data_IF_667386043215
#
_entry.id   IF_667386043215
#
_cell.length_a   1.000
_cell.length_b   1.000
_cell.length_c   1.000
_cell.angle_alpha   90.00
_cell.angle_beta   90.00
_cell.angle_gamma   90.00
#
_symmetry.space_group_name_H-M   'P 1'
#
loop_
_entity.id
_entity.type
_entity.pdbx_description
1 polymer ?
#
# COMPACT_ATOMS: atom_id res chain seq x y z
N UNK A 1 7.41 33.31 6.94
CA UNK A 1 6.09 33.17 8.07
C UNK A 1 6.38 31.45 7.77
N UNK A 2 6.65 30.94 8.41
CA UNK A 2 6.61 29.29 8.40
C UNK A 2 5.57 28.95 8.25
N UNK A 3 5.47 27.46 7.61
CA UNK A 3 3.81 27.05 8.22
C UNK A 3 3.49 26.69 9.29
N UNK A 4 4.54 26.61 10.39
CA UNK A 4 4.58 26.58 11.68
C UNK A 4 3.67 27.64 12.54
N UNK A 5 4.28 28.81 11.94
CA UNK A 5 4.14 30.65 12.24
C UNK A 5 2.46 30.26 12.14
N UNK A 6 1.53 30.13 11.10
CA UNK A 6 0.63 30.52 10.12
C UNK A 6 0.23 29.52 11.32
N UNK A 7 -0.21 28.23 11.62
CA UNK A 7 -1.18 27.44 12.58
C UNK A 7 -0.92 27.96 13.84
N UNK A 8 -0.02 28.39 14.55
CA UNK A 8 0.23 29.01 15.69
C UNK A 8 -0.61 30.17 15.98
N UNK A 9 -0.60 30.62 14.61
CA UNK A 9 -1.60 31.85 14.39
C UNK A 9 -2.83 31.83 14.40
N UNK A 10 -2.98 30.48 14.07
CA UNK A 10 -4.92 30.16 13.60
C UNK A 10 -4.79 29.73 15.04
N UNK A 11 -4.08 29.49 15.97
CA UNK A 11 -4.68 28.33 17.01
C UNK A 11 -5.08 29.89 18.28
N UNK A 12 -4.09 30.23 17.79
CA UNK A 12 -4.33 31.64 18.66
C UNK A 12 -6.04 32.45 18.33
N UNK A 13 -5.85 32.57 17.16
CA UNK A 13 -7.42 33.17 16.43
C UNK A 13 -8.82 32.89 17.25
N UNK A 14 -8.10 31.22 17.48
CA UNK A 14 -9.31 29.90 17.31
C UNK A 14 -9.53 30.11 19.32
N UNK A 15 -8.51 31.04 19.85
CA UNK A 15 -8.79 30.65 21.48
C UNK A 15 -8.48 29.65 21.68
N UNK A 16 -7.52 28.62 21.55
CA UNK A 16 -7.00 27.66 21.58
C UNK A 16 -7.83 26.54 21.66
N UNK A 17 -9.24 26.80 20.68
CA UNK A 17 -9.59 25.69 19.91
C UNK A 17 -9.96 25.12 19.02
N UNK A 18 -8.65 24.79 18.69
CA UNK A 18 -8.11 24.18 17.37
C UNK A 18 -6.93 23.38 17.51
N UNK A 19 -6.29 22.15 17.23
CA UNK A 19 -5.22 21.13 17.40
C UNK A 19 -4.66 21.18 16.03
N UNK A 20 -2.77 21.42 16.69
CA UNK A 20 -2.31 21.01 15.51
C UNK A 20 -1.53 20.30 15.47
N UNK A 21 -2.02 19.81 14.64
CA UNK A 21 -1.35 17.85 14.23
C UNK A 21 -0.60 17.77 12.97
N UNK A 22 0.41 16.85 13.66
CA UNK A 22 1.41 16.94 12.45
C UNK A 22 1.60 15.25 11.65
N UNK A 23 1.76 15.10 10.39
CA UNK A 23 1.94 13.67 10.46
C UNK A 23 3.38 13.37 9.96
N UNK A 24 4.01 12.48 9.94
CA UNK A 24 5.37 11.66 9.92
C UNK A 24 6.33 13.03 10.91
N UNK A 25 7.48 13.02 11.21
CA UNK A 25 8.51 13.75 11.89
C UNK A 25 8.64 14.98 10.92
N UNK A 26 8.18 16.27 12.02
CA UNK A 26 8.75 17.77 11.55
C UNK A 26 10.34 17.98 11.47
N UNK A 27 11.01 16.78 11.80
CA UNK A 27 12.31 16.94 11.86
C UNK A 27 12.80 18.31 13.01
N UNK A 28 12.18 19.25 13.52
CA UNK A 28 12.53 19.86 14.40
C UNK A 28 11.16 21.01 15.42
N UNK A 29 11.06 21.66 16.14
CA UNK A 29 10.20 22.46 16.69
C UNK A 29 8.85 21.35 16.97
N UNK A 30 9.09 20.44 17.59
CA UNK A 30 7.91 19.17 17.36
C UNK A 30 7.05 19.69 19.00
N UNK A 31 7.97 20.69 19.82
CA UNK A 31 6.69 21.38 20.73
C UNK A 31 5.48 22.39 20.18
N UNK A 32 5.52 22.69 18.88
CA UNK A 32 4.57 23.67 18.50
C UNK A 32 3.64 22.71 17.75
N UNK A 33 3.51 21.67 18.04
CA UNK A 33 2.59 20.36 17.63
C UNK A 33 1.78 19.88 18.75
N UNK A 34 1.13 19.56 18.97
CA UNK A 34 -0.41 19.39 19.68
C UNK A 34 -0.19 17.83 20.14
N UNK A 35 -0.13 17.16 18.67
CA UNK A 35 -0.13 15.99 18.19
C UNK A 35 0.91 15.51 17.02
N UNK A 36 1.70 14.69 17.41
CA UNK A 36 2.74 14.17 16.46
C UNK A 36 2.69 12.79 16.08
N UNK A 37 1.87 12.57 14.55
CA UNK A 37 1.52 11.19 14.45
C UNK A 37 2.53 10.36 13.29
N UNK A 38 3.58 9.40 14.78
CA UNK A 38 4.46 8.81 13.73
C UNK A 38 4.39 7.46 13.46
N UNK A 39 4.82 6.35 12.58
CA UNK A 39 5.30 5.10 12.53
C UNK A 39 5.84 4.65 13.51
N UNK A 40 5.06 3.45 14.09
CA UNK A 40 5.96 2.56 14.92
C UNK A 40 7.27 2.20 14.79
N UNK A 41 7.65 1.93 13.50
CA UNK A 41 8.65 1.45 13.16
C UNK A 41 9.85 2.13 12.68
N UNK A 42 9.44 3.44 13.17
CA UNK A 42 10.48 4.91 13.08
C UNK A 42 11.17 4.97 14.06
N UNK A 43 12.64 5.59 14.17
CA UNK A 43 13.47 5.32 15.18
C UNK A 43 13.20 6.42 16.56
N UNK A 44 12.48 7.43 16.09
CA UNK A 44 12.28 8.64 17.14
C UNK A 44 11.29 8.48 18.44
N UNK A 45 11.67 8.55 19.62
CA UNK A 45 10.84 8.56 20.70
C UNK A 45 10.97 9.85 21.20
N UNK A 46 9.70 10.92 20.48
CA UNK A 46 9.34 12.11 21.07
C UNK A 46 8.72 11.89 22.39
N UNK A 47 8.84 12.69 23.59
CA UNK A 47 7.69 13.03 24.36
C UNK A 47 6.27 12.75 24.06
N UNK A 48 5.52 12.45 25.21
CA UNK A 48 4.01 11.78 25.27
C UNK A 48 3.02 12.35 24.22
N UNK A 49 2.92 13.60 23.59
CA UNK A 49 2.25 14.00 22.29
C UNK A 49 2.69 13.26 21.25
N UNK A 50 2.93 12.23 20.90
CA UNK A 50 3.41 11.19 19.87
C UNK A 50 1.94 10.12 19.97
N UNK A 51 1.40 9.76 18.83
CA UNK A 51 0.37 9.01 18.67
C UNK A 51 1.28 8.22 17.41
N UNK A 52 1.48 6.53 17.79
CA UNK A 52 2.12 5.96 17.08
C UNK A 52 1.28 5.00 16.33
N UNK A 53 1.61 5.23 15.09
CA UNK A 53 0.66 4.42 14.07
C UNK A 53 1.54 2.62 13.53
N UNK A 54 0.22 1.93 12.73
CA UNK A 54 1.28 0.94 12.30
C UNK A 54 0.84 1.38 11.21
N UNK A 55 2.32 1.47 10.21
CA UNK A 55 2.52 2.05 9.17
C UNK A 55 2.13 3.30 8.68
N UNK A 56 1.96 3.90 7.27
CA UNK A 56 1.19 4.98 7.02
C UNK A 56 -0.29 5.10 6.93
N UNK A 57 -0.43 6.48 7.73
CA UNK A 57 -2.08 6.66 7.35
C UNK A 57 -1.98 7.07 5.89
N UNK A 58 -3.17 6.97 5.31
CA UNK A 58 -3.25 6.72 4.36
C UNK A 58 -4.71 7.13 3.61
N UNK A 59 -5.06 7.51 2.24
CA UNK A 59 -6.48 7.87 1.92
C UNK A 59 -7.57 6.28 1.17
N UNK A 60 -7.02 5.37 1.55
CA UNK A 60 -7.80 4.27 1.13
C UNK A 60 -8.77 3.77 2.03
N UNK A 61 -10.33 4.10 1.94
CA UNK A 61 -11.43 3.77 2.81
C UNK A 61 -12.21 3.19 2.06
N UNK A 62 -13.54 3.08 2.53
CA UNK A 62 -14.49 2.90 1.65
C UNK A 62 -15.49 3.43 1.08
N UNK A 63 -14.88 5.27 1.17
CA UNK A 63 -15.43 6.06 0.27
C UNK A 63 -14.91 5.50 -1.26
N UNK A 64 -13.43 5.44 -1.09
CA UNK A 64 -12.81 5.34 -1.99
C UNK A 64 -12.94 4.30 -2.95
N UNK A 65 -12.81 3.06 -2.02
CA UNK A 65 -13.08 1.99 -2.91
C UNK A 65 -14.60 1.61 -3.29
N UNK A 66 -15.39 2.50 -2.60
CA UNK A 66 -17.38 2.05 -3.89
C UNK A 66 -16.79 3.51 -4.91
N UNK A 67 -16.31 4.69 -4.42
CA UNK A 67 -15.88 5.47 -5.76
C UNK A 67 -15.35 4.51 -7.04
N UNK A 68 -14.23 3.81 -6.35
CA UNK A 68 -13.80 2.82 -7.39
C UNK A 68 -14.77 1.87 -8.29
N UNK A 69 -15.51 1.40 -7.26
CA UNK A 69 -16.52 0.68 -8.18
C UNK A 69 -17.38 1.43 -9.16
N UNK A 70 -17.75 2.88 -8.74
CA UNK A 70 -18.86 3.71 -10.08
C UNK A 70 -18.16 4.33 -11.26
N UNK A 71 -16.85 4.04 -10.78
CA UNK A 71 -16.00 4.64 -12.19
C UNK A 71 -15.60 3.57 -12.77
N UNK A 72 -15.69 2.13 -12.41
CA UNK A 72 -15.32 0.90 -12.74
C UNK A 72 -15.56 0.63 -14.48
N UNK A 73 -16.79 0.86 -14.92
CA UNK A 73 -17.00 1.03 -15.99
C UNK A 73 -16.46 2.23 -17.32
N UNK A 74 -15.75 3.12 -16.49
CA UNK A 74 -15.21 4.44 -17.24
C UNK A 74 -13.72 4.23 -17.26
N UNK A 75 -12.81 2.74 -16.70
CA UNK A 75 -11.75 2.73 -16.46
C UNK A 75 -12.03 1.59 -17.81
N UNK A 76 -10.58 2.05 -18.57
CA UNK A 76 -9.63 1.52 -20.17
C UNK A 76 -9.47 0.43 -19.13
N UNK A 77 -8.44 0.33 -18.51
CA UNK A 77 -8.18 -0.97 -17.53
C UNK A 77 -9.16 -2.25 -17.53
N UNK A 78 -10.18 -1.33 -17.24
CA UNK A 78 -11.47 -2.78 -17.02
C UNK A 78 -12.30 -3.01 -18.38
N UNK A 79 -12.39 -2.17 -19.25
CA UNK A 79 -12.22 -2.25 -20.24
C UNK A 79 -11.72 -3.42 -20.81
N UNK A 80 -10.42 -3.26 -20.92
CA UNK A 80 -9.81 -4.48 -21.43
C UNK A 80 -9.90 -5.43 -21.20
N UNK A 81 -9.54 -5.66 -19.44
CA UNK A 81 -9.95 -6.42 -19.00
C UNK A 81 -11.46 -7.72 -19.79
N UNK A 82 -12.16 -6.80 -19.98
CA UNK A 82 -14.19 -7.36 -20.56
C UNK A 82 -13.06 -7.60 -22.16
N UNK A 83 -12.70 -6.88 -22.78
CA UNK A 83 -12.68 -7.49 -24.16
C UNK A 83 -12.07 -8.67 -24.35
N UNK A 84 -10.54 -9.08 -23.40
CA UNK A 84 -9.60 -9.70 -23.22
C UNK A 84 -10.60 -11.17 -22.52
N UNK A 85 -11.96 -10.93 -22.10
CA UNK A 85 -12.41 -12.37 -21.37
C UNK A 85 -11.47 -12.51 -20.13
N UNK A 86 -10.87 -11.40 -19.61
CA UNK A 86 -10.24 -11.87 -18.04
C UNK A 86 -11.02 -11.64 -17.17
N UNK A 87 -11.63 -12.59 -16.36
CA UNK A 87 -12.99 -13.18 -15.08
C UNK A 87 -11.70 -12.84 -14.04
N UNK A 88 -12.51 -12.82 -12.80
CA UNK A 88 -12.43 -13.49 -11.39
C UNK A 88 -12.23 -14.66 -11.18
N UNK A 89 -11.60 -15.16 -10.48
CA UNK A 89 -11.31 -13.93 -8.73
C UNK A 89 -10.11 -13.16 -9.25
N UNK A 90 -9.90 -12.62 -8.69
CA UNK A 90 -8.61 -10.88 -9.41
C UNK A 90 -7.50 -11.17 -8.20
N UNK A 91 -6.67 -11.02 -8.39
CA UNK A 91 -5.32 -10.85 -7.74
C UNK A 91 -5.19 -9.79 -7.84
N UNK A 92 -4.80 -8.58 -6.83
CA UNK A 92 -4.11 -7.42 -7.70
C UNK A 92 -2.65 -7.52 -6.80
N UNK A 93 -1.54 -7.10 -8.04
CA UNK A 93 -0.20 -7.26 -7.40
C UNK A 93 0.38 -5.99 -7.48
N UNK A 94 0.92 -5.46 -6.40
CA UNK A 94 1.44 -3.80 -6.62
C UNK A 94 2.97 -4.12 -5.97
N UNK A 95 3.42 -3.49 -7.05
CA UNK A 95 5.27 -3.99 -7.31
C UNK A 95 5.59 -2.37 -7.16
N UNK A 96 6.41 -1.97 -5.64
CA UNK A 96 7.68 -1.17 -5.49
C UNK A 96 8.69 -1.11 -6.40
N UNK A 97 9.88 -0.65 -6.10
CA UNK A 97 10.93 -0.62 -6.78
C UNK A 97 11.80 0.21 -6.02
N UNK A 98 12.98 0.65 -6.47
CA UNK A 98 14.20 1.34 -6.02
C UNK A 98 13.67 2.58 -4.84
N UNK A 99 14.06 2.28 -3.63
CA UNK A 99 13.82 3.22 -2.31
C UNK A 99 14.89 3.26 -1.34
N UNK A 100 15.19 3.47 -0.01
CA UNK A 100 16.16 3.54 0.31
C UNK A 100 15.90 2.87 1.35
N UNK A 101 14.53 1.89 1.27
CA UNK A 101 14.24 1.10 2.40
C UNK A 101 13.81 -0.57 1.39
N UNK A 102 14.47 -0.39 0.21
CA UNK A 102 14.92 -1.67 -0.45
C UNK A 102 13.94 -1.25 -2.32
N UNK A 103 14.53 -2.39 -2.82
CA UNK A 103 14.51 -2.25 -3.94
C UNK A 103 14.04 -4.02 -4.31
N UNK A 104 13.10 -3.99 -5.28
CA UNK A 104 12.56 -4.78 -6.30
C UNK A 104 13.49 -5.04 -7.63
N UNK A 105 14.01 -6.64 -7.71
CA UNK A 105 14.84 -6.85 -8.56
C UNK A 105 14.27 -7.78 -9.97
N UNK A 106 15.39 -7.78 -10.58
CA UNK A 106 14.63 -9.38 -11.52
C UNK A 106 14.10 -10.58 -11.07
N UNK A 107 15.05 -10.72 -10.50
CA UNK A 107 14.85 -11.97 -10.06
C UNK A 107 13.50 -12.39 -8.87
N UNK A 108 13.18 -11.08 -8.28
CA UNK A 108 12.30 -11.00 -7.50
C UNK A 108 10.71 -10.97 -8.35
N UNK A 109 11.01 -10.26 -9.77
CA UNK A 109 10.07 -10.05 -10.45
C UNK A 109 9.52 -11.45 -11.00
N UNK A 110 10.56 -12.45 -10.91
CA UNK A 110 10.90 -13.78 -11.46
C UNK A 110 9.61 -14.61 -10.25
N UNK A 111 10.43 -14.72 -9.40
CA UNK A 111 9.59 -14.89 -8.38
C UNK A 111 7.97 -14.74 -7.96
N UNK A 112 7.90 -13.76 -8.18
CA UNK A 112 6.35 -12.94 -8.30
C UNK A 112 5.32 -13.82 -9.01
N UNK A 113 6.21 -13.86 -10.46
CA UNK A 113 5.63 -14.33 -11.59
C UNK A 113 5.29 -16.12 -11.47
N UNK A 114 6.15 -16.69 -11.10
CA UNK A 114 6.28 -17.59 -10.78
C UNK A 114 5.11 -18.22 -9.12
N UNK A 115 4.90 -17.56 -8.49
CA UNK A 115 3.72 -17.81 -7.52
C UNK A 115 2.77 -17.62 -7.88
N UNK A 116 2.54 -16.13 -8.54
CA UNK A 116 1.07 -16.32 -9.76
C UNK A 116 0.38 -17.52 -10.39
N UNK A 117 1.58 -17.91 -11.14
CA UNK A 117 1.44 -18.78 -12.14
C UNK A 117 0.79 -20.29 -11.46
N UNK A 118 1.50 -20.56 -10.21
CA UNK A 118 1.07 -21.22 -9.10
C UNK A 118 -0.44 -21.23 -8.28
N UNK A 119 -0.91 -20.12 -8.33
CA UNK A 119 -1.95 -20.03 -7.55
C UNK A 119 -3.38 -20.00 -8.55
N UNK A 120 -2.88 -18.71 -9.71
CA UNK A 120 -4.01 -18.78 -10.60
C UNK A 120 -4.20 -20.01 -11.50
N UNK A 121 -2.68 -21.21 -11.66
CA UNK A 121 -3.13 -22.03 -12.61
C UNK A 121 -4.05 -23.13 -11.80
N UNK A 122 -4.08 -23.31 -10.46
CA UNK A 122 -4.96 -23.80 -9.81
C UNK A 122 -6.45 -23.59 -9.40
N UNK A 123 -6.74 -22.08 -8.82
CA UNK A 123 -7.97 -21.68 -9.14
C UNK A 123 -8.52 -21.14 -9.76
N UNK A 124 -7.88 -20.66 -11.11
CA UNK A 124 -8.45 -19.82 -11.89
C UNK A 124 -8.02 -18.38 -11.09
N UNK A 125 -8.51 -17.65 -12.20
CA UNK A 125 -8.55 -16.32 -12.15
C UNK A 125 -7.55 -15.45 -12.99
N UNK A 126 -7.20 -13.83 -12.65
CA UNK A 126 -6.64 -13.54 -13.56
C UNK A 126 -5.35 -12.23 -12.43
N UNK A 127 -4.55 -12.22 -12.78
CA UNK A 127 -3.28 -10.88 -12.36
C UNK A 127 -3.56 -10.16 -12.69
N UNK A 128 -3.43 -9.20 -11.10
CA UNK A 128 -3.86 -7.46 -12.07
C UNK A 128 -2.81 -6.37 -11.25
N UNK A 129 -1.57 -6.28 -12.34
CA UNK A 129 -0.40 -5.67 -11.76
C UNK A 129 -0.32 -4.37 -11.88
N UNK A 130 0.07 -3.59 -10.98
CA UNK A 130 0.10 -2.74 -10.91
C UNK A 130 2.22 -1.98 -10.51
N UNK A 131 2.83 -1.71 -11.60
CA UNK A 131 4.08 -1.30 -10.88
C UNK A 131 4.20 0.01 -10.65
N UNK A 132 5.14 0.79 -10.26
CA UNK A 132 5.04 2.20 -9.47
C UNK A 132 6.23 2.80 -10.15
N UNK A 133 6.36 4.19 -9.90
CA UNK A 133 7.38 4.72 -10.63
C UNK A 133 8.94 4.56 -10.59
N UNK A 134 9.02 3.67 -9.37
CA UNK A 134 10.68 3.51 -8.82
C UNK A 134 10.74 2.07 -9.47
N UNK A 135 9.19 1.56 -9.85
CA UNK A 135 9.84 -0.05 -10.56
C UNK A 135 11.02 -0.44 -11.26
N UNK A 136 11.98 -1.05 -11.04
CA UNK A 136 13.07 -1.41 -12.16
C UNK A 136 12.44 -2.02 -13.41
N UNK A 137 13.07 -1.87 -14.49
CA UNK A 137 12.64 -2.36 -15.66
C UNK A 137 13.01 -3.75 -15.78
N UNK A 138 14.13 -3.70 -15.33
CA UNK A 138 14.61 -5.59 -15.59
C UNK A 138 13.51 -6.11 -14.09
N UNK A 139 13.25 -6.24 -13.00
CA UNK A 139 12.05 -6.21 -12.17
C UNK A 139 10.76 -6.76 -13.29
N UNK A 140 10.47 -5.93 -14.01
CA UNK A 140 9.04 -6.05 -14.72
C UNK A 140 9.17 -6.79 -16.27
N UNK A 141 10.52 -6.58 -16.55
CA UNK A 141 11.22 -7.81 -17.49
C UNK A 141 11.41 -9.22 -17.07
N UNK A 142 11.67 -9.04 -15.71
CA UNK A 142 12.14 -10.98 -15.20
C UNK A 142 10.29 -11.62 -15.13
N UNK A 143 9.56 -10.61 -14.81
CA UNK A 143 8.10 -10.77 -14.56
C UNK A 143 7.49 -11.31 -15.84
N UNK A 144 7.56 -10.39 -16.68
CA UNK A 144 7.02 -10.74 -17.83
C UNK A 144 7.53 -12.26 -18.62
N UNK A 145 8.90 -12.45 -18.48
CA UNK A 145 9.52 -13.39 -18.81
C UNK A 145 8.91 -14.77 -18.76
N UNK A 146 7.88 -15.08 -17.38
CA UNK A 146 7.58 -15.86 -16.59
C UNK A 146 6.15 -16.30 -16.21
N UNK A 147 5.93 -15.24 -16.14
CA UNK A 147 3.97 -15.10 -16.31
C UNK A 147 3.69 -15.29 -17.45
N UNK A 148 2.68 -16.73 -17.23
CA UNK A 148 1.60 -17.62 -18.06
C UNK A 148 0.53 -17.41 -18.29
N UNK A 149 0.11 -17.33 -16.59
CA UNK A 149 -1.33 -17.61 -16.32
C UNK A 149 -2.22 -16.01 -17.13
N UNK A 150 -3.12 -15.75 -16.98
CA UNK A 150 -4.66 -14.42 -17.08
C UNK A 150 -3.59 -13.80 -16.29
N UNK A 151 -3.66 -12.64 -16.99
CA UNK A 151 -3.40 -11.42 -16.54
C UNK A 151 -3.18 -9.65 -17.16
N UNK A 152 -3.19 -8.55 -16.44
CA UNK A 152 -3.02 -7.27 -16.94
C UNK A 152 -2.34 -6.72 -16.38
N UNK A 153 -1.14 -6.20 -17.18
CA UNK A 153 -0.32 -4.96 -16.42
C UNK A 153 0.01 -3.76 -16.47
N UNK A 154 -0.43 -3.28 -15.78
CA UNK A 154 -0.10 -1.21 -15.78
C UNK A 154 1.03 -0.96 -15.49
N UNK A 155 1.81 -0.63 -16.56
CA UNK A 155 3.71 0.05 -16.31
C UNK A 155 3.29 1.51 -16.16
N UNK A 156 3.47 2.41 -14.60
CA UNK A 156 3.38 3.30 -14.50
C UNK A 156 4.50 4.34 -15.10
N UNK A 157 5.77 3.40 -15.86
CA UNK A 157 6.89 4.50 -16.50
C UNK A 157 6.07 4.72 -17.57
N UNK A 158 4.84 3.43 -18.08
CA UNK A 158 4.38 3.71 -19.91
C UNK A 158 3.36 4.69 -19.50
N UNK A 159 2.37 4.48 -18.53
CA UNK A 159 1.29 5.11 -18.31
C UNK A 159 -0.12 5.24 -20.20
N UNK A 160 -0.08 3.79 -20.18
CA UNK A 160 -1.10 3.41 -21.28
C UNK A 160 -2.30 3.55 -21.01
N UNK A 161 -2.44 3.56 -19.76
CA UNK A 161 -4.13 4.04 -19.16
C UNK A 161 -4.26 4.87 -18.31
N UNK A 162 -4.91 5.21 -17.58
CA UNK A 162 -4.99 6.11 -16.66
C UNK A 162 -4.89 5.34 -14.90
N UNK A 163 -4.54 5.52 -14.11
CA UNK A 163 -3.33 4.77 -13.08
C UNK A 163 -4.47 3.55 -12.39
N UNK A 164 -5.14 2.69 -12.91
CA UNK A 164 -6.33 1.83 -12.35
C UNK A 164 -5.86 1.19 -10.99
N UNK A 165 -5.14 1.73 -10.16
CA UNK A 165 -4.77 1.15 -8.49
C UNK A 165 -5.95 1.07 -7.61
N UNK A 166 -6.84 2.02 -7.38
CA UNK A 166 -7.82 1.88 -7.05
C UNK A 166 -8.93 1.20 -7.09
N UNK A 167 -8.79 0.59 -8.93
CA UNK A 167 -10.03 0.02 -9.31
C UNK A 167 -9.43 -1.64 -8.55
N UNK A 168 -8.34 -1.75 -9.03
CA UNK A 168 -7.43 -3.19 -8.59
C UNK A 168 -7.58 -3.48 -7.69
N UNK A 169 -7.30 -2.60 -6.45
CA UNK A 169 -7.83 -2.64 -4.89
C UNK A 169 -9.15 -3.17 -4.86
N UNK A 170 -10.10 -2.20 -5.53
CA UNK A 170 -11.85 -2.66 -5.38
C UNK A 170 -11.64 -4.25 -5.62
N UNK A 171 -11.43 -4.86 -7.05
CA UNK A 171 -11.28 -5.89 -7.82
C UNK A 171 -11.22 -6.67 -7.21
N UNK A 172 -10.19 -6.85 -6.31
CA UNK A 172 -8.93 -7.78 -5.77
C UNK A 172 -10.10 -8.61 -4.80
N UNK A 173 -9.61 -9.72 -4.64
CA UNK A 173 -9.90 -10.45 -3.40
C UNK A 173 -8.88 -10.75 -2.66
N UNK A 174 -7.99 -10.96 -3.27
CA UNK A 174 -6.92 -10.79 -2.19
C UNK A 174 -5.33 -9.87 -3.11
N UNK A 175 -4.27 -9.17 -2.35
CA UNK A 175 -3.54 -7.58 -2.41
C UNK A 175 -2.39 -9.03 -2.56
N UNK A 176 -1.38 -8.75 -3.51
CA UNK A 176 0.24 -9.27 -3.76
C UNK A 176 0.82 -7.41 -2.80
N UNK A 177 1.57 -7.30 -1.82
CA UNK A 177 2.23 -6.60 -1.79
C UNK A 177 4.01 -6.40 -1.96
N UNK A 178 4.60 -5.47 -2.44
CA UNK A 178 6.34 -6.05 -2.24
C UNK A 178 6.42 -5.23 -1.26
N UNK A 179 7.47 -5.67 -0.21
CA UNK A 179 8.03 -4.85 1.08
C UNK A 179 8.65 -3.50 1.11
N UNK A 180 9.43 -3.73 -0.33
CA UNK A 180 9.83 -2.06 -0.67
C UNK A 180 9.51 -0.68 -0.06
N UNK A 181 8.13 -1.05 0.06
CA UNK A 181 6.90 0.12 -0.36
C UNK A 181 5.67 0.08 1.23
N UNK A 182 6.45 1.17 1.99
CA UNK A 182 5.82 1.34 3.63
C UNK A 182 4.26 2.05 3.12
N UNK A 183 4.39 2.76 1.67
CA UNK A 183 2.99 3.10 1.67
C UNK A 183 2.20 1.92 1.06
N UNK A 184 2.69 0.97 -0.24
CA UNK A 184 1.56 0.10 -0.95
C UNK A 184 1.49 -0.89 0.52
N UNK A 185 2.26 -0.94 1.40
CA UNK A 185 1.89 -2.39 2.37
C UNK A 185 0.84 -1.69 2.74
N UNK A 186 0.85 -0.12 3.22
CA UNK A 186 -0.32 0.29 4.41
C UNK A 186 -1.52 0.74 3.47
N UNK A 187 -1.49 1.02 2.20
CA UNK A 187 -2.70 1.07 1.37
C UNK A 187 -2.87 -0.64 1.32
N UNK A 188 -2.86 -1.54 0.96
CA UNK A 188 -2.97 -3.30 0.52
C UNK A 188 -3.36 -3.21 1.88
N UNK A 189 -3.17 -2.65 3.35
CA UNK A 189 -4.17 -3.74 4.25
C UNK A 189 -5.05 -2.22 4.70
N UNK A 190 -5.44 -1.30 4.35
CA UNK A 190 -6.48 -0.32 4.38
C UNK A 190 -7.41 -0.77 3.10
N UNK A 191 -7.21 -1.42 2.33
CA UNK A 191 -7.86 -2.17 1.34
C UNK A 191 -9.21 -3.17 1.95
N UNK A 192 -9.36 -3.55 3.25
CA UNK A 192 -10.23 -4.76 3.39
C UNK A 192 -9.92 -6.08 2.95
N UNK A 193 -9.01 -6.44 1.84
CA UNK A 193 -8.86 -7.84 1.19
C UNK A 193 -7.66 -8.50 2.29
N UNK A 194 -7.82 -9.90 1.91
CA UNK A 194 -6.05 -10.58 2.04
C UNK A 194 -5.34 -10.06 1.43
N UNK A 195 -4.14 -9.85 2.74
CA UNK A 195 -2.97 -9.06 1.81
C UNK A 195 -1.67 -10.01 1.89
N UNK A 196 -1.01 -10.31 1.40
CA UNK A 196 0.46 -11.40 1.06
C UNK A 196 1.86 -9.91 0.93
N UNK A 197 2.53 -9.91 1.57
CA UNK A 197 3.65 -9.34 1.81
C UNK A 197 5.00 -9.90 0.99
N UNK A 198 5.33 -9.88 -0.43
CA UNK A 198 6.53 -10.50 -0.94
C UNK A 198 7.84 -9.87 -0.14
N UNK A 199 8.37 -10.65 0.37
CA UNK A 199 10.02 -9.69 0.45
C UNK A 199 11.05 -9.85 -0.61
N UNK A 200 11.04 -8.63 -1.23
CA UNK A 200 12.21 -8.28 -2.02
C UNK A 200 13.69 -8.98 -1.37
N UNK A 201 14.45 -9.11 -2.12
CA UNK A 201 16.68 -9.89 -1.90
C UNK A 201 16.82 -8.30 -1.21
N UNK A 202 16.26 -7.06 -1.92
CA UNK A 202 16.57 -6.13 -1.05
C UNK A 202 15.94 -5.38 -0.09
N UNK A 203 15.89 -5.77 0.79
CA UNK A 203 14.52 -5.43 1.80
C UNK A 203 15.52 -4.40 3.02
N UNK A 204 15.25 -3.04 3.11
CA UNK A 204 16.29 -2.34 4.25
C UNK A 204 15.86 -2.69 5.53
N UNK A 205 16.61 -2.76 6.76
CA UNK A 205 16.37 -3.67 7.87
C UNK A 205 15.07 -2.06 8.38
N UNK A 206 15.22 -0.92 7.73
CA UNK A 206 13.87 0.15 9.22
C UNK A 206 12.28 -0.37 8.77
N UNK A 207 12.48 -1.35 6.98
CA UNK A 207 10.95 -1.89 6.51
C UNK A 207 10.75 -3.09 7.22
N UNK A 208 11.35 -4.24 8.14
CA UNK A 208 11.70 -4.59 8.48
C UNK A 208 10.35 -4.86 9.55
N UNK A 209 10.60 -4.13 10.34
CA UNK A 209 9.57 -3.63 11.65
C UNK A 209 8.36 -3.80 11.23
N UNK A 210 8.02 -2.99 10.63
CA UNK A 210 6.32 -2.29 9.80
C UNK A 210 5.90 -3.93 9.42
N UNK A 211 6.49 -4.89 8.53
CA UNK A 211 6.29 -5.95 7.81
C UNK A 211 5.89 -6.77 8.74
N UNK A 212 6.54 -7.31 9.78
CA UNK A 212 6.74 -8.18 11.34
C UNK A 212 5.48 -7.78 11.74
N UNK A 213 5.29 -5.89 12.04
CA UNK A 213 3.71 -5.92 13.19
C UNK A 213 2.84 -5.91 11.63
N UNK A 214 2.82 -5.42 10.80
CA UNK A 214 1.64 -5.79 9.77
C UNK A 214 0.97 -7.67 10.01
N UNK A 215 1.93 -8.01 9.57
CA UNK A 215 1.61 -9.97 9.95
C UNK A 215 1.40 -10.21 11.28
N UNK A 216 1.99 -9.61 12.37
CA UNK A 216 1.77 -10.04 13.74
C UNK A 216 -0.01 -9.34 14.18
N UNK A 217 0.43 -8.51 13.53
CA UNK A 217 -1.29 -7.85 13.84
C UNK A 217 -2.36 -8.58 13.09
N UNK A 218 -2.23 -9.25 12.15
CA UNK A 218 -2.97 -10.10 11.57
C UNK A 218 -3.31 -9.34 10.21
N UNK A 219 -3.07 -8.06 9.42
CA UNK A 219 -3.39 -7.05 8.74
C UNK A 219 -2.72 -7.86 7.41
N UNK A 220 -1.86 -8.78 7.25
CA UNK A 220 -1.11 -9.52 6.31
C UNK A 220 -0.74 -10.88 6.77
N UNK A 221 -0.15 -11.16 5.54
CA UNK A 221 0.56 -13.03 6.10
C UNK A 221 2.01 -12.55 5.21
N UNK A 222 2.26 -13.82 5.62
CA UNK A 222 4.11 -14.18 4.82
C UNK A 222 3.21 -13.95 3.24
N UNK A 223 3.99 -14.18 2.27
CA UNK A 223 3.72 -14.45 0.86
C UNK A 223 4.25 -16.01 0.63
N UNK A 224 5.14 -16.47 1.80
CA UNK A 224 4.49 -18.00 1.47
C UNK A 224 4.13 -18.91 1.95
N UNK A 225 3.04 -18.58 2.88
CA UNK A 225 2.22 -18.57 3.50
C UNK A 225 1.53 -19.82 2.48
N UNK A 226 0.92 -20.70 3.02
CA UNK A 226 0.08 -21.78 2.04
C UNK A 226 -1.43 -20.76 1.76
N UNK A 227 -2.02 -21.47 0.69
CA UNK A 227 -3.33 -21.27 0.43
C UNK A 227 -4.32 -21.87 1.55
N UNK A 228 -4.39 -21.27 2.80
CA UNK A 228 -5.00 -22.01 3.59
C UNK A 228 -6.31 -20.66 3.93
N UNK A 229 -7.36 -20.76 4.45
CA UNK A 229 -8.32 -19.62 5.04
C UNK A 229 -7.84 -18.49 5.90
N UNK A 230 -6.76 -18.29 5.81
CA UNK A 230 -6.59 -17.06 6.62
C UNK A 230 -7.23 -15.80 6.06
N UNK A 231 -8.06 -14.97 6.60
CA UNK A 231 -8.92 -13.58 6.60
C UNK A 231 -7.36 -12.54 6.86
N UNK A 232 -7.75 -11.69 6.37
CA UNK A 232 -6.83 -10.08 7.10
C UNK A 232 -7.52 -8.86 7.81
N UNK A 233 -7.41 -8.74 9.06
CA UNK A 233 -8.02 -7.66 9.50
C UNK A 233 -7.49 -6.34 8.38
N UNK A 234 -8.78 -5.10 8.40
CA UNK A 234 -8.46 -4.18 8.00
C UNK A 234 -7.64 -3.16 8.76
N UNK A 235 -6.57 -2.43 8.36
CA UNK A 235 -5.91 -1.56 8.91
C UNK A 235 -6.74 -0.16 8.78
N UNK A 236 -6.82 0.26 9.76
CA UNK A 236 -7.95 2.40 9.42
C UNK A 236 -7.15 2.71 10.75
N UNK A 237 -5.74 3.40 9.76
CA UNK A 237 -5.05 4.24 11.06
C UNK A 237 -5.58 5.69 11.25
N UNK A 238 -6.44 5.74 9.37
CA UNK A 238 -6.34 7.41 9.41
C UNK A 238 -7.83 7.80 10.35
N UNK A 239 -8.74 6.35 10.71
CA UNK A 239 -10.36 6.12 11.65
C UNK A 239 -9.57 6.22 12.93
N UNK A 240 -8.95 5.49 13.03
CA UNK A 240 -8.46 5.38 14.84
C UNK A 240 -7.83 6.42 15.41
N UNK A 241 -6.67 7.57 14.47
CA UNK A 241 -6.10 8.76 15.17
C UNK A 241 -7.42 9.24 15.15
N UNK A 242 -8.15 9.98 14.53
CA UNK A 242 -9.38 10.59 14.01
C UNK A 242 -10.13 10.35 15.66
N UNK A 243 -10.32 9.47 15.92
CA UNK A 243 -10.69 9.34 17.16
C UNK A 243 -10.21 9.48 18.28
N UNK A 244 -8.68 9.59 18.34
CA UNK A 244 -7.76 9.99 19.37
C UNK A 244 -7.83 11.76 19.60
N UNK A 245 -8.05 12.45 18.74
CA UNK A 245 -7.81 13.84 18.71
C UNK A 245 -9.02 14.60 17.79
N UNK A 246 -9.92 13.89 17.56
CA UNK A 246 -11.43 14.95 17.67
C UNK A 246 -12.77 14.33 18.79
#
# INVERSE_FOLDING_TARGET
>A
MGVADTLLGIKARSGGKTAIVQILDPQKNHKDFDYIILPSYEPYKVDGRVISTIGLINYINDKVLEKAKQDLEKSKAFEYLRKKNLKAPFIAVMIGGKHVGGNVEEQDGRKLAEKLNYIIGRKGGTALISTSKRTEFTALRGFREVIKVPHFIYDYKIREYDNPYDIFLHLAEEVIVTGDSVRMMSEACSAGKKVRIFRPQELGFQYVPLLEELIRGGYAIDFETPETEYGCDRLDEAGRIASMIV
#
